data_IF_734150279053
#
_entry.id   IF_734150279053
#
_cell.length_a   1.000
_cell.length_b   1.000
_cell.length_c   1.000
_cell.angle_alpha   90.00
_cell.angle_beta   90.00
_cell.angle_gamma   90.00
#
_symmetry.space_group_name_H-M   'P 1'
#
loop_
_entity.id
_entity.type
_entity.pdbx_description
1 polymer ?
#
# COMPACT_ATOMS: atom_id res chain seq x y z
N UNK A 1 26.81 -19.74 -23.92
CA UNK A 1 25.34 -19.63 -23.36
C UNK A 1 25.04 -18.26 -23.05
N UNK A 2 23.57 -17.78 -24.16
CA UNK A 2 23.59 -16.50 -23.69
C UNK A 2 22.51 -16.79 -22.57
N UNK A 3 22.32 -16.06 -21.05
CA UNK A 3 21.70 -15.92 -20.48
C UNK A 3 20.01 -14.98 -20.83
N UNK A 4 19.05 -15.71 -20.71
CA UNK A 4 17.93 -15.30 -21.34
C UNK A 4 18.01 -13.45 -20.52
N UNK A 5 17.27 -12.16 -21.22
CA UNK A 5 17.47 -11.32 -20.47
C UNK A 5 15.88 -11.60 -19.80
N UNK A 6 16.61 -10.92 -18.09
CA UNK A 6 15.64 -10.60 -16.94
C UNK A 6 15.58 -9.53 -16.76
N UNK A 7 14.22 -8.19 -16.59
CA UNK A 7 14.47 -7.37 -16.41
C UNK A 7 14.19 -7.24 -15.02
N UNK A 8 14.73 -6.04 -14.23
CA UNK A 8 14.47 -5.87 -12.96
C UNK A 8 13.68 -4.71 -12.66
N UNK A 9 12.19 -5.04 -12.16
CA UNK A 9 11.38 -3.81 -11.90
C UNK A 9 11.53 -3.58 -10.20
N UNK A 10 11.69 -4.34 -9.45
CA UNK A 10 11.87 -3.78 -8.02
C UNK A 10 13.15 -3.91 -7.77
N UNK A 11 13.15 -2.84 -6.87
CA UNK A 11 14.91 -2.31 -6.51
C UNK A 11 15.02 -1.56 -5.03
N UNK A 12 16.14 -2.12 -4.18
CA UNK A 12 16.05 -1.16 -2.44
C UNK A 12 16.43 0.14 -2.87
N UNK A 13 15.77 1.01 -2.43
CA UNK A 13 16.03 2.40 -2.43
C UNK A 13 15.94 2.61 -0.94
N UNK A 14 16.95 3.75 -0.59
CA UNK A 14 17.17 4.54 0.30
C UNK A 14 15.88 5.64 0.26
N UNK A 15 15.65 6.23 1.68
CA UNK A 15 14.47 7.16 2.00
C UNK A 15 14.21 7.79 3.20
N UNK A 16 13.28 8.41 3.51
CA UNK A 16 13.34 9.61 4.45
C UNK A 16 12.79 8.58 5.40
N UNK A 17 12.31 7.41 4.94
CA UNK A 17 11.14 6.71 5.46
C UNK A 17 12.13 5.10 6.29
N UNK A 18 13.57 5.23 5.55
CA UNK A 18 14.04 3.76 5.75
C UNK A 18 14.65 3.44 4.23
N UNK A 19 14.83 1.91 4.70
CA UNK A 19 15.09 1.22 3.21
C UNK A 19 13.52 0.92 2.65
N UNK A 20 13.59 1.12 1.50
CA UNK A 20 12.21 0.56 1.03
C UNK A 20 12.59 -0.11 -0.45
N UNK A 21 11.74 -1.41 -0.29
CA UNK A 21 12.07 -2.03 -1.76
C UNK A 21 10.59 -1.40 -2.61
N UNK A 22 11.16 -1.30 -3.93
CA UNK A 22 10.66 0.28 -4.53
C UNK A 22 10.68 -0.48 -5.99
N UNK A 23 9.05 -0.34 -6.59
CA UNK A 23 8.94 -0.48 -7.87
C UNK A 23 9.82 0.73 -8.74
N UNK A 24 10.47 0.11 -9.71
CA UNK A 24 11.08 1.59 -10.48
C UNK A 24 9.84 2.05 -11.38
N UNK A 25 8.78 1.33 -11.78
CA UNK A 25 7.79 1.56 -13.17
C UNK A 25 6.53 2.14 -12.33
N UNK A 26 7.00 2.35 -11.31
CA UNK A 26 5.52 2.60 -10.32
C UNK A 26 5.65 4.61 -10.78
N UNK A 27 5.30 5.05 -11.80
CA UNK A 27 5.02 6.02 -12.05
C UNK A 27 4.04 6.23 -13.68
N UNK A 28 3.39 7.44 -13.67
CA UNK A 28 2.51 7.94 -14.56
C UNK A 28 3.12 9.36 -14.65
N UNK A 29 3.90 9.74 -15.80
CA UNK A 29 3.95 10.76 -16.24
C UNK A 29 2.68 11.58 -16.87
N UNK A 30 2.63 13.02 -16.59
CA UNK A 30 1.41 14.04 -16.90
C UNK A 30 1.76 14.85 -18.23
N UNK A 31 3.21 15.05 -18.02
CA UNK A 31 4.26 15.38 -19.13
C UNK A 31 5.52 15.37 -18.67
N UNK A 32 6.67 16.23 -19.85
CA UNK A 32 7.61 16.24 -19.28
C UNK A 32 9.11 16.29 -18.35
N UNK A 33 8.28 16.58 -17.39
CA UNK A 33 8.59 17.45 -15.95
C UNK A 33 7.63 16.57 -14.61
N UNK A 34 6.28 16.13 -14.87
CA UNK A 34 5.34 16.16 -13.55
C UNK A 34 4.79 14.68 -13.79
N UNK A 35 5.33 14.33 -12.93
CA UNK A 35 4.47 12.24 -13.15
C UNK A 35 3.88 12.39 -11.22
N UNK A 36 2.93 11.06 -11.25
CA UNK A 36 2.85 10.35 -10.03
C UNK A 36 2.96 9.16 -10.15
N UNK A 37 2.89 8.44 -8.68
CA UNK A 37 2.93 7.42 -8.46
C UNK A 37 4.37 7.16 -6.86
N UNK A 38 3.70 6.09 -6.24
CA UNK A 38 4.82 5.80 -4.72
C UNK A 38 6.43 5.89 -5.25
N UNK A 39 6.35 4.70 -6.26
CA UNK A 39 7.82 4.71 -6.63
C UNK A 39 8.36 5.84 -6.90
N UNK A 40 7.28 6.90 -8.77
CA UNK A 40 8.25 8.19 -8.72
C UNK A 40 8.65 9.02 -7.21
N UNK A 41 7.78 8.65 -6.37
CA UNK A 41 7.98 10.23 -5.28
C UNK A 41 9.17 9.20 -4.31
N UNK A 42 9.20 8.26 -4.44
CA UNK A 42 10.12 7.77 -3.25
C UNK A 42 11.61 7.95 -4.13
N UNK A 43 11.47 7.63 -5.20
CA UNK A 43 13.07 7.68 -6.20
C UNK A 43 13.53 9.07 -6.82
N UNK A 44 12.48 9.74 -6.77
CA UNK A 44 12.65 11.33 -6.97
C UNK A 44 12.79 12.44 -5.88
N UNK A 45 12.20 12.20 -4.90
CA UNK A 45 12.19 13.13 -3.66
C UNK A 45 12.76 12.38 -2.38
N UNK A 46 12.61 11.47 -2.36
CA UNK A 46 12.90 10.19 -1.17
C UNK A 46 12.25 10.46 0.21
N UNK A 47 11.06 10.52 -0.62
CA UNK A 47 10.04 10.97 0.33
C UNK A 47 8.17 10.58 -0.25
N UNK A 48 7.42 10.33 0.61
CA UNK A 48 6.06 10.23 -0.31
C UNK A 48 4.75 10.58 0.61
N UNK A 49 4.36 11.82 0.66
CA UNK A 49 3.12 12.43 1.33
C UNK A 49 3.71 12.59 2.83
N UNK A 50 4.49 13.10 2.97
CA UNK A 50 5.24 13.86 4.30
C UNK A 50 4.14 14.40 5.17
N UNK A 51 2.99 15.03 4.52
CA UNK A 51 2.32 16.08 5.68
C UNK A 51 1.41 14.87 5.82
N UNK A 52 0.67 14.07 4.91
CA UNK A 52 0.10 12.97 5.69
C UNK A 52 0.42 11.94 6.94
N UNK A 53 1.50 12.10 6.37
CA UNK A 53 2.52 11.16 7.54
C UNK A 53 2.37 11.64 8.37
N UNK A 54 2.45 13.16 8.57
CA UNK A 54 2.95 13.81 9.81
C UNK A 54 1.51 14.07 10.38
N UNK A 55 0.27 14.48 10.12
CA UNK A 55 -0.89 14.43 10.34
C UNK A 55 -1.51 13.31 11.02
N UNK A 56 -1.29 12.34 10.58
CA UNK A 56 -1.39 10.97 11.06
C UNK A 56 -0.64 10.73 12.37
N UNK A 57 0.56 10.79 12.31
CA UNK A 57 1.57 11.03 13.60
C UNK A 57 0.83 11.75 14.47
N UNK A 58 0.81 12.80 14.40
CA UNK A 58 -0.11 13.63 15.45
C UNK A 58 -0.97 12.89 16.28
N UNK A 59 -2.23 12.46 15.04
CA UNK A 59 -3.46 11.82 15.88
C UNK A 59 -3.04 10.33 16.89
N UNK A 60 -1.94 9.55 16.42
CA UNK A 60 -1.41 8.55 16.93
C UNK A 60 -1.28 8.76 18.41
N UNK A 61 -0.04 9.99 18.54
CA UNK A 61 0.05 10.64 19.84
C UNK A 61 -1.42 11.19 20.72
N UNK A 62 -2.33 11.53 19.89
CA UNK A 62 -3.04 12.25 20.91
C UNK A 62 -4.19 11.10 21.28
N UNK A 63 -4.27 9.88 20.35
CA UNK A 63 -4.56 8.49 20.82
C UNK A 63 -4.21 8.18 22.42
N UNK A 64 -2.69 8.02 22.20
CA UNK A 64 -1.64 7.31 22.93
C UNK A 64 -2.14 8.21 24.40
N UNK A 65 -2.17 9.62 24.39
CA UNK A 65 -2.35 11.11 25.78
C UNK A 65 -3.59 10.64 26.07
N UNK A 66 -4.87 10.81 25.24
CA UNK A 66 -6.28 10.20 26.00
C UNK A 66 -6.36 8.73 26.93
N UNK A 67 -6.33 7.87 25.51
CA UNK A 67 -6.38 6.33 25.92
C UNK A 67 -5.03 5.59 26.15
N UNK A 68 -4.26 5.88 26.75
CA UNK A 68 -2.80 5.16 27.07
C UNK A 68 -2.35 4.28 25.69
N UNK A 69 -1.20 3.34 26.66
CA UNK A 69 -0.98 2.48 25.21
C UNK A 69 -2.04 1.42 24.75
N UNK A 70 -1.12 0.49 23.90
CA UNK A 70 -2.06 -0.18 22.83
C UNK A 70 -2.79 0.31 22.13
N UNK A 71 -2.46 1.79 21.53
CA UNK A 71 -2.93 2.22 19.80
C UNK A 71 -2.53 1.53 18.99
N UNK A 72 -4.22 0.95 18.07
CA UNK A 72 -4.21 0.30 17.16
C UNK A 72 -4.37 0.84 15.91
N UNK A 73 -3.49 1.05 15.19
CA UNK A 73 -4.15 1.64 13.44
C UNK A 73 -4.07 0.21 12.13
N UNK A 74 -4.74 0.92 11.49
CA UNK A 74 -4.97 0.32 10.20
C UNK A 74 -4.68 0.48 9.17
N UNK A 75 -3.95 0.40 8.10
CA UNK A 75 -3.80 0.77 6.96
C UNK A 75 -4.27 0.15 5.57
N UNK A 76 -5.65 0.50 5.31
CA UNK A 76 -6.03 -0.30 4.05
C UNK A 76 -5.87 0.51 2.87
N UNK A 77 -4.81 -0.23 1.50
CA UNK A 77 -4.62 -0.08 0.51
C UNK A 77 -3.06 0.64 0.79
N UNK A 78 -2.17 -0.44 1.57
CA UNK A 78 -1.07 -0.10 2.05
C UNK A 78 0.07 0.29 1.16
N UNK A 79 0.04 -0.19 0.07
CA UNK A 79 0.83 -0.24 -0.82
C UNK A 79 2.03 -0.32 -0.44
N UNK A 80 3.39 -0.44 -1.23
CA UNK A 80 4.64 -0.67 -0.33
C UNK A 80 5.26 -0.24 1.25
N UNK A 81 3.93 0.28 1.90
CA UNK A 81 3.98 0.47 3.13
C UNK A 81 4.26 1.89 4.23
N UNK A 82 4.33 2.81 3.41
CA UNK A 82 5.43 3.85 3.80
C UNK A 82 4.65 4.40 4.81
N UNK A 83 3.15 4.56 4.93
CA UNK A 83 2.84 4.80 6.54
C UNK A 83 2.25 3.76 7.43
N UNK A 84 2.47 2.50 7.04
CA UNK A 84 2.54 0.99 7.76
C UNK A 84 3.74 1.33 8.75
N UNK A 85 5.26 2.14 7.88
CA UNK A 85 6.45 1.55 8.55
C UNK A 85 6.78 2.62 9.51
N UNK A 86 6.05 4.03 8.85
CA UNK A 86 6.15 5.26 9.96
C UNK A 86 5.12 5.03 11.04
N UNK A 87 4.35 4.89 10.67
CA UNK A 87 3.60 4.29 12.02
C UNK A 87 3.73 3.16 13.09
N UNK A 88 4.24 2.25 12.58
CA UNK A 88 5.03 1.90 13.32
C UNK A 88 6.43 1.49 14.06
N UNK A 89 7.16 2.22 12.90
CA UNK A 89 8.37 2.84 14.19
C UNK A 89 8.31 3.72 14.93
N UNK A 90 7.36 4.72 14.56
CA UNK A 90 6.85 5.99 15.57
C UNK A 90 6.02 5.41 17.41
N UNK A 91 5.25 4.28 16.69
CA UNK A 91 4.63 3.52 17.48
C UNK A 91 5.08 2.71 18.53
N UNK A 92 7.08 2.39 18.36
CA UNK A 92 6.98 1.04 18.02
C UNK A 92 7.51 1.42 20.25
N UNK A 93 6.84 0.34 20.98
CA UNK A 93 6.93 -0.11 22.34
C UNK A 93 5.81 -0.03 22.84
N UNK A 94 4.64 0.95 22.14
CA UNK A 94 3.54 1.70 22.70
C UNK A 94 2.19 1.28 21.59
N UNK A 95 2.13 1.06 20.67
CA UNK A 95 1.17 0.71 20.03
C UNK A 95 1.39 -0.42 18.64
N UNK A 96 0.87 -0.52 17.81
CA UNK A 96 0.86 -1.76 16.56
C UNK A 96 -0.19 -1.05 15.42
N UNK A 97 0.25 -1.82 13.72
CA UNK A 97 -0.25 -1.29 12.87
C UNK A 97 -0.78 -2.88 12.13
N UNK A 98 -1.91 -2.44 11.57
CA UNK A 98 -2.48 -4.10 10.89
C UNK A 98 -2.85 -3.47 9.33
N UNK A 99 -1.70 -3.29 8.47
CA UNK A 99 -1.68 -3.04 6.76
C UNK A 99 -2.68 -4.22 6.00
N UNK A 100 -3.38 -3.93 5.11
CA UNK A 100 -3.99 -4.78 3.63
C UNK A 100 -3.32 -4.32 2.57
N UNK A 101 -3.03 -4.95 1.53
CA UNK A 101 -2.99 -4.21 -0.05
C UNK A 101 -3.41 -5.80 -0.33
N UNK A 102 -4.09 -5.52 -1.57
CA UNK A 102 -4.77 -6.40 -2.37
C UNK A 102 -3.97 -7.01 -3.33
N UNK A 103 -3.00 -6.01 -4.01
CA UNK A 103 -2.35 -6.55 -5.27
C UNK A 103 -1.36 -7.32 -4.41
N UNK A 104 -0.80 -8.40 -4.79
CA UNK A 104 0.32 -9.98 -4.57
C UNK A 104 1.45 -9.18 -4.55
N UNK A 105 1.81 -8.36 -5.57
CA UNK A 105 3.12 -8.15 -6.06
C UNK A 105 3.69 -7.13 -5.55
N UNK A 106 2.98 -6.10 -4.98
CA UNK A 106 3.01 -4.86 -4.31
C UNK A 106 3.28 -5.64 -2.80
N UNK A 107 1.84 -6.26 -2.16
CA UNK A 107 1.92 -7.26 -0.96
C UNK A 107 3.62 -7.49 -0.68
N UNK A 108 4.04 -8.35 -1.66
CA UNK A 108 5.50 -8.83 -1.43
C UNK A 108 6.42 -7.35 -0.98
N UNK A 109 6.78 -6.40 -1.75
CA UNK A 109 7.42 -5.36 -1.26
C UNK A 109 6.83 -4.74 0.24
N UNK A 110 5.82 -4.56 0.21
CA UNK A 110 5.03 -4.62 2.08
C UNK A 110 5.39 -5.07 2.64
N UNK A 111 5.69 -6.62 2.99
CA UNK A 111 6.00 -7.79 3.25
C UNK A 111 7.65 -7.06 4.18
N UNK A 112 7.96 -7.68 2.67
CA UNK A 112 9.50 -7.02 2.74
C UNK A 112 10.04 -5.71 3.64
N UNK A 113 9.31 -4.76 3.39
CA UNK A 113 9.50 -3.59 3.60
C UNK A 113 9.65 -3.23 5.07
N UNK A 114 8.30 -4.12 6.14
CA UNK A 114 7.85 -4.12 7.23
C UNK A 114 9.00 -4.77 8.13
N UNK A 115 9.66 -5.89 7.15
CA UNK A 115 10.82 -6.93 7.93
C UNK A 115 12.48 -6.21 7.87
N UNK A 116 12.48 -5.47 6.34
CA UNK A 116 13.97 -4.72 6.80
C UNK A 116 14.05 -3.34 7.52
N UNK A 117 12.48 -2.96 7.78
CA UNK A 117 13.37 -1.99 8.42
C UNK A 117 12.99 -2.03 10.40
N UNK A 118 12.73 -3.52 10.48
CA UNK A 118 12.19 -3.95 11.70
C UNK A 118 11.38 -3.32 12.25
N UNK A 119 9.94 -3.04 11.69
CA UNK A 119 9.16 -3.10 11.93
C UNK A 119 7.99 -4.17 12.92
N UNK A 120 8.53 -4.83 13.63
CA UNK A 120 7.94 -5.69 14.47
C UNK A 120 6.48 -6.06 14.89
N UNK A 121 5.83 -4.67 15.21
CA UNK A 121 4.57 -4.11 16.06
C UNK A 121 3.86 -4.13 14.37
N UNK A 122 4.23 -4.17 13.42
CA UNK A 122 3.02 -4.62 12.25
C UNK A 122 3.30 -5.85 11.33
N UNK A 123 2.09 -5.95 11.01
CA UNK A 123 1.62 -7.03 10.59
C UNK A 123 0.88 -6.46 9.09
N UNK A 124 1.60 -7.04 7.70
CA UNK A 124 0.56 -7.30 6.54
C UNK A 124 -0.16 -8.60 6.48
N UNK A 125 -1.48 -8.02 6.01
CA UNK A 125 -2.20 -9.05 4.75
C UNK A 125 -2.34 -8.97 3.61
N UNK A 126 -2.61 -9.88 2.62
CA UNK A 126 -2.90 -9.92 1.26
C UNK A 126 -4.30 -10.22 1.27
N UNK A 127 -4.90 -8.83 0.90
CA UNK A 127 -6.21 -9.39 0.93
C UNK A 127 -6.94 -7.51 0.74
N UNK A 128 -7.99 -7.55 -0.22
CA UNK A 128 -9.17 -6.54 -0.11
C UNK A 128 -9.70 -6.25 1.14
N UNK A 129 -10.25 -5.04 0.61
CA UNK A 129 -11.07 -4.41 2.75
C UNK A 129 -12.02 -4.42 1.28
N UNK A 130 -13.77 -4.54 1.54
CA UNK A 130 -14.93 -4.46 1.50
C UNK A 130 -16.09 -4.66 2.60
N UNK A 131 -16.96 -4.30 1.73
CA UNK A 131 -18.35 -4.38 3.16
C UNK A 131 -18.60 -5.57 3.74
N UNK A 132 -18.25 -7.39 3.09
CA UNK A 132 -18.27 -8.69 2.94
C UNK A 132 -16.98 -9.40 2.95
N UNK A 133 -16.55 -10.63 3.59
CA UNK A 133 -15.82 -11.23 3.69
C UNK A 133 -15.89 -12.21 2.39
N UNK A 134 -15.20 -12.65 1.54
CA UNK A 134 -15.47 -13.42 0.35
C UNK A 134 -14.04 -13.34 -0.68
N UNK A 135 -14.00 -13.20 -1.62
CA UNK A 135 -12.94 -13.33 -2.42
C UNK A 135 -13.29 -11.85 -3.85
N UNK A 136 -12.08 -11.70 -3.82
CA UNK A 136 -12.36 -10.22 -4.97
C UNK A 136 -11.60 -10.76 -6.39
N UNK A 137 -11.78 -10.71 -7.67
CA UNK A 137 -10.83 -10.96 -8.63
C UNK A 137 -10.77 -9.42 -9.11
N UNK A 138 -9.48 -9.28 -8.96
CA UNK A 138 -8.49 -8.03 -9.08
C UNK A 138 -7.21 -8.24 -10.38
N UNK A 139 -7.29 -6.99 -11.10
CA UNK A 139 -7.04 -6.74 -12.66
C UNK A 139 -5.29 -7.17 -12.28
N UNK A 140 -4.38 -7.82 -13.16
CA UNK A 140 -3.06 -7.54 -13.17
C UNK A 140 -2.60 -6.54 -13.94
N UNK A 141 -1.90 -6.09 -13.03
CA UNK A 141 -1.09 -4.91 -14.21
C UNK A 141 0.42 -5.56 -14.84
N UNK A 142 0.81 -4.93 -15.66
CA UNK A 142 2.36 -5.20 -15.68
C UNK A 142 3.43 -4.26 -15.08
N UNK A 143 3.75 -5.27 -14.12
CA UNK A 143 5.02 -4.44 -13.18
C UNK A 143 6.47 -4.27 -13.34
N UNK A 144 6.11 -4.68 -15.08
CA UNK A 144 7.58 -4.21 -16.05
C UNK A 144 7.49 -2.88 -16.56
N UNK A 145 6.26 -2.50 -16.86
CA UNK A 145 5.76 -1.58 -17.64
C UNK A 145 5.52 -0.11 -16.93
N UNK A 146 5.67 1.14 -17.05
CA UNK A 146 5.24 2.06 -16.37
C UNK A 146 3.77 2.28 -16.12
N UNK A 147 3.71 2.55 -14.91
CA UNK A 147 2.12 2.53 -14.70
C UNK A 147 1.95 3.03 -13.17
N UNK A 148 0.87 3.85 -12.78
CA UNK A 148 0.68 4.15 -11.20
C UNK A 148 0.06 3.05 -10.68
N UNK A 149 1.18 2.15 -10.01
CA UNK A 149 0.14 0.96 -9.05
C UNK A 149 -0.48 1.29 -8.27
N UNK A 150 -0.21 2.09 -7.39
CA UNK A 150 -1.16 2.53 -6.47
C UNK A 150 -2.78 3.34 -6.99
N UNK A 151 -3.24 3.77 -8.12
CA UNK A 151 -4.10 4.36 -8.22
C UNK A 151 -4.81 3.40 -9.33
N UNK A 152 -4.61 1.72 -9.11
CA UNK A 152 -5.18 1.07 -10.06
C UNK A 152 -6.61 0.29 -9.17
N UNK A 153 -7.76 1.22 -9.80
CA UNK A 153 -9.19 0.23 -9.36
C UNK A 153 -9.37 -1.38 -8.95
N UNK A 154 -9.35 -1.79 -8.21
CA UNK A 154 -10.01 -3.00 -8.15
C UNK A 154 -11.17 -3.85 -8.96
N UNK A 155 -11.76 -2.83 -9.24
CA UNK A 155 -13.37 -3.02 -10.02
C UNK A 155 -13.28 -2.39 -10.64
N UNK A 156 -13.99 -2.93 -11.95
CA UNK A 156 -14.80 -2.18 -13.29
C UNK A 156 -15.62 -1.47 -12.95
N UNK A 157 -15.94 -0.01 -12.88
CA UNK A 157 -16.53 0.77 -13.12
C UNK A 157 -16.81 1.68 -14.72
N UNK A 158 -17.39 2.55 -14.94
CA UNK A 158 -17.70 3.10 -16.51
C UNK A 158 -16.93 4.32 -16.52
N UNK A 159 -15.93 4.66 -15.62
CA UNK A 159 -14.95 6.16 -15.19
C UNK A 159 -13.61 5.17 -14.78
N UNK A 160 -13.09 4.81 -14.81
CA UNK A 160 -12.21 3.72 -14.45
C UNK A 160 -10.58 4.82 -14.58
N UNK A 161 -9.72 5.37 -13.87
CA UNK A 161 -8.70 5.88 -14.14
C UNK A 161 -7.61 5.17 -15.23
N UNK A 162 -7.30 6.02 -16.18
CA UNK A 162 -5.82 5.30 -16.87
C UNK A 162 -4.56 5.44 -16.00
N UNK A 163 -3.75 4.42 -15.65
CA UNK A 163 -2.77 4.42 -14.79
C UNK A 163 -1.39 4.42 -15.36
N UNK A 164 -1.46 4.39 -17.01
CA UNK A 164 -0.43 4.08 -17.59
C UNK A 164 -0.13 2.95 -18.70
N UNK A 165 -1.31 2.12 -18.42
CA UNK A 165 -1.55 0.73 -19.52
C UNK A 165 -2.86 0.80 -19.38
N UNK A 166 -3.40 -0.07 -20.43
CA UNK A 166 -4.55 -0.89 -20.53
C UNK A 166 -4.97 -1.50 -19.40
N UNK A 167 -5.86 -1.87 -18.75
CA UNK A 167 -6.15 -2.92 -17.56
C UNK A 167 -7.05 -3.46 -17.95
N UNK A 168 -7.03 -4.81 -18.01
CA UNK A 168 -8.02 -6.10 -18.54
C UNK A 168 -8.97 -6.32 -16.84
N UNK A 169 -10.22 -6.29 -17.13
CA UNK A 169 -10.75 -6.95 -15.67
C UNK A 169 -11.60 -7.86 -15.88
N UNK A 170 -11.04 -9.02 -17.35
CA UNK A 170 -11.24 -10.32 -17.45
C UNK A 170 -10.91 -10.95 -16.94
N UNK A 171 -11.76 -12.45 -16.21
CA UNK A 171 -11.35 -12.88 -14.89
C UNK A 171 -10.41 -13.72 -15.46
N UNK A 172 -9.73 -13.96 -17.00
CA UNK A 172 -8.58 -15.05 -17.24
C UNK A 172 -7.23 -14.07 -17.01
N UNK A 173 -7.19 -12.92 -16.48
CA UNK A 173 -6.36 -11.10 -16.54
C UNK A 173 -6.70 -11.22 -15.27
N UNK A 174 -7.43 -11.76 -14.32
CA UNK A 174 -7.27 -11.37 -12.69
C UNK A 174 -7.24 -12.47 -12.11
N UNK A 175 -6.18 -11.71 -10.64
CA UNK A 175 -6.56 -12.63 -9.56
C UNK A 175 -7.31 -12.73 -8.97
N UNK A 176 -7.44 -13.94 -8.18
CA UNK A 176 -8.42 -14.15 -6.75
C UNK A 176 -7.59 -13.41 -5.62
N UNK A 177 -7.99 -12.79 -5.00
CA UNK A 177 -7.87 -12.32 -3.53
C UNK A 177 -8.54 -12.44 -2.49
N UNK A 178 -8.57 -12.71 -1.37
CA UNK A 178 -9.55 -12.69 -0.21
C UNK A 178 -9.72 -11.09 -0.09
N UNK A 179 -11.26 -11.14 0.30
CA UNK A 179 -11.90 -9.51 0.71
C UNK A 179 -12.03 -10.10 2.09
N UNK A 180 -11.85 -8.74 2.97
CA UNK A 180 -11.65 -8.89 4.62
C UNK A 180 -12.97 -7.58 4.62
N UNK A 181 -13.61 -7.75 5.18
CA UNK A 181 -14.65 -7.02 6.31
C UNK A 181 -13.86 -6.31 7.54
N UNK A 182 -14.26 -5.55 7.41
CA UNK A 182 -13.29 -4.56 9.26
C UNK A 182 -14.42 -5.07 10.48
N UNK A 183 -15.71 -5.53 10.01
CA UNK A 183 -16.25 -5.70 10.80
C UNK A 183 -16.16 -7.30 11.57
N UNK A 184 -15.66 -8.23 10.26
CA UNK A 184 -15.15 -9.50 10.79
C UNK A 184 -14.00 -9.50 11.05
N UNK A 185 -13.36 -8.92 11.83
CA UNK A 185 -11.73 -8.47 12.66
C UNK A 185 -12.22 -8.58 14.05
N UNK A 186 -11.63 -9.32 14.61
CA UNK A 186 -11.91 -9.04 16.19
C UNK A 186 -10.60 -8.32 16.77
N UNK A 187 -11.19 -7.21 16.66
CA UNK A 187 -10.97 -5.94 16.96
C UNK A 187 -11.21 -4.99 18.30
N UNK A 188 -10.94 -5.48 19.59
CA UNK A 188 -11.04 -4.72 20.72
C UNK A 188 -11.16 -3.34 20.62
N UNK A 189 -10.42 -2.73 20.25
CA UNK A 189 -9.79 -1.24 20.50
C UNK A 189 -8.89 -1.11 18.61
N UNK A 190 -9.63 0.18 17.87
CA UNK A 190 -9.20 0.88 17.20
C UNK A 190 -8.86 2.06 16.96
N UNK A 191 -7.85 2.77 17.19
CA UNK A 191 -7.44 4.32 17.04
C UNK A 191 -7.44 5.16 15.87
N UNK A 192 -6.96 4.47 15.04
CA UNK A 192 -7.17 5.20 13.62
C UNK A 192 -6.96 4.80 12.41
N UNK A 193 -7.54 4.71 11.32
CA UNK A 193 -7.77 3.68 9.81
C UNK A 193 -7.37 4.88 9.11
N UNK A 194 -6.43 4.35 8.19
CA UNK A 194 -6.58 5.20 6.60
C UNK A 194 -7.09 4.02 5.55
N UNK A 195 -8.00 4.39 4.55
CA UNK A 195 -8.42 3.59 3.52
C UNK A 195 -8.30 4.47 2.52
N UNK A 196 -7.36 3.51 1.64
CA UNK A 196 -7.21 4.13 0.54
C UNK A 196 -6.92 3.14 -0.62
N UNK A 197 -8.46 2.50 -0.84
CA UNK A 197 -9.00 0.91 -1.38
C UNK A 197 -9.51 1.58 -2.70
N UNK A 198 -8.78 2.06 -3.58
CA UNK A 198 -9.21 2.68 -5.12
C UNK A 198 -10.36 1.76 -5.51
N UNK A 199 -11.46 3.10 -5.67
CA UNK A 199 -12.37 2.64 -6.10
C UNK A 199 -13.59 1.66 -5.07
N UNK A 200 -13.47 1.76 -3.92
CA UNK A 200 -14.22 0.74 -3.05
C UNK A 200 -14.22 1.32 -1.70
N UNK A 201 -13.83 2.77 -1.27
CA UNK A 201 -14.17 3.64 -0.42
C UNK A 201 -15.59 3.45 0.13
N UNK A 202 -16.61 3.50 -0.70
CA UNK A 202 -17.51 3.70 -0.31
C UNK A 202 -18.63 2.21 -0.09
N UNK A 203 -17.86 1.22 -0.03
CA UNK A 203 -18.77 0.03 0.21
C UNK A 203 -18.48 -0.69 1.63
#
# INVERSE_FOLDING_TARGET
MSYPNRPIAFVLAASNHGSLIVNRHDYRMIDAKQGYGVGFQILNKSCFDPDEIRFATVLLDSRREYFGDGVFAIDGGANIGVHTIEWSRHMHGWGRVLAFEAQEVVYYALAGNIAINNCLNARARLAALGAACGELEIPQPDYLAPASFGSLELRQSGGNEFIGQAISYASQDCARVPMVSLDSLDIARLDLIKIDVEGMEME
#
